data_IF_808660554111
#
_entry.id   IF_808660554111
#
_cell.length_a   1.000
_cell.length_b   1.000
_cell.length_c   1.000
_cell.angle_alpha   90.00
_cell.angle_beta   90.00
_cell.angle_gamma   90.00
#
_symmetry.space_group_name_H-M   'P 1'
#
loop_
_entity.id
_entity.type
_entity.pdbx_description
1 polymer ?
#
# COMPACT_ATOMS: atom_id res chain seq x y z
N UNK A 1 -16.09 29.83 -24.85
CA UNK A 1 -15.32 28.60 -24.83
C UNK A 1 -14.43 28.32 -23.41
N UNK A 2 -15.47 28.29 -22.31
CA UNK A 2 -15.40 28.89 -21.25
C UNK A 2 -14.50 27.84 -20.14
N UNK A 3 -13.13 28.07 -20.37
CA UNK A 3 -12.46 26.86 -18.99
C UNK A 3 -12.60 27.22 -17.84
N UNK A 4 -13.29 26.62 -17.28
CA UNK A 4 -13.35 26.55 -15.65
C UNK A 4 -12.18 25.75 -15.44
N UNK A 5 -11.21 26.42 -14.85
CA UNK A 5 -10.26 25.79 -14.19
C UNK A 5 -10.50 24.46 -13.46
N UNK A 6 -9.75 23.36 -12.73
CA UNK A 6 -9.67 22.35 -12.23
C UNK A 6 -9.16 23.17 -11.21
N UNK A 7 -10.63 22.49 -10.23
CA UNK A 7 -10.25 22.94 -8.51
C UNK A 7 -9.39 21.67 -8.13
N UNK A 8 -8.92 22.54 -7.26
CA UNK A 8 -7.28 21.70 -6.99
C UNK A 8 -7.93 21.10 -5.52
N UNK A 9 -7.65 20.36 -5.30
CA UNK A 9 -8.63 19.10 -4.39
C UNK A 9 -9.35 18.41 -4.43
N UNK A 10 -9.85 17.82 -5.54
CA UNK A 10 -10.91 16.80 -6.24
C UNK A 10 -9.95 15.24 -6.38
N UNK A 11 -10.30 14.60 -5.51
CA UNK A 11 -9.41 13.37 -5.31
C UNK A 11 -9.82 12.27 -6.70
N UNK A 12 -11.60 12.27 -7.06
CA UNK A 12 -12.36 11.75 -8.31
C UNK A 12 -13.60 12.78 -8.68
N UNK A 13 -13.98 12.42 -10.06
CA UNK A 13 -15.26 12.91 -9.99
C UNK A 13 -15.99 11.61 -10.60
N UNK A 14 -17.64 11.19 -10.17
CA UNK A 14 -18.36 9.82 -10.31
C UNK A 14 -19.26 10.06 -10.78
N UNK A 15 -19.99 9.73 -12.02
CA UNK A 15 -21.22 9.93 -12.00
C UNK A 15 -22.19 8.61 -11.72
N UNK A 16 -23.19 10.28 -10.90
CA UNK A 16 -24.08 9.28 -9.74
C UNK A 16 -24.69 7.80 -10.40
N UNK A 17 -25.04 7.71 -11.52
CA UNK A 17 -25.62 6.14 -12.02
C UNK A 17 -24.59 4.96 -12.30
N UNK A 18 -23.29 5.36 -11.77
CA UNK A 18 -22.69 4.26 -11.43
C UNK A 18 -22.46 3.54 -9.86
N UNK A 19 -23.16 4.84 -8.69
CA UNK A 19 -22.92 4.01 -7.63
C UNK A 19 -24.37 3.14 -7.64
N UNK A 20 -24.56 1.86 -7.31
CA UNK A 20 -25.35 1.13 -6.85
C UNK A 20 -26.64 1.93 -5.41
N UNK A 21 -27.42 1.21 -6.27
CA UNK A 21 -28.98 1.77 -5.08
C UNK A 21 -28.23 1.11 -3.75
N UNK A 22 -27.55 -0.06 -3.59
CA UNK A 22 -27.61 -0.38 -2.41
C UNK A 22 -26.04 -0.98 -2.62
N UNK A 23 -25.06 -1.14 -1.10
CA UNK A 23 -23.78 -1.52 -1.32
C UNK A 23 -22.90 -0.32 -1.62
N UNK A 24 -21.69 -1.11 -2.06
CA UNK A 24 -20.67 0.08 -2.41
C UNK A 24 -19.93 0.10 -3.55
N UNK A 25 -19.57 1.52 -4.77
CA UNK A 25 -19.21 1.17 -5.25
C UNK A 25 -17.21 1.18 -5.30
N UNK A 26 -16.77 0.11 -5.61
CA UNK A 26 -15.29 0.48 -5.86
C UNK A 26 -14.78 1.00 -6.71
N UNK A 27 -13.90 2.33 -6.99
CA UNK A 27 -13.56 3.02 -8.02
C UNK A 27 -12.09 3.28 -7.74
N UNK A 28 -11.74 3.12 -8.97
CA UNK A 28 -9.89 3.92 -8.04
C UNK A 28 -9.78 5.02 -9.09
N UNK A 29 -9.49 6.28 -8.84
CA UNK A 29 -9.42 7.88 -8.89
C UNK A 29 -7.73 7.37 -10.59
N UNK A 30 -7.50 8.42 -10.75
CA UNK A 30 -6.50 8.83 -11.98
C UNK A 30 -4.58 8.62 -10.76
N UNK A 31 -5.35 8.84 -9.94
CA UNK A 31 -3.94 8.92 -9.54
C UNK A 31 -3.78 7.79 -8.46
N UNK A 32 -4.18 6.99 -8.71
CA UNK A 32 -4.32 5.47 -7.95
C UNK A 32 -4.81 5.58 -6.96
N UNK A 33 -5.69 6.01 -6.22
CA UNK A 33 -6.08 5.90 -5.10
C UNK A 33 -7.36 5.17 -5.12
N UNK A 34 -7.40 3.59 -4.22
CA UNK A 34 -8.76 3.19 -4.13
C UNK A 34 -9.87 3.96 -3.17
N UNK A 35 -11.17 3.99 -3.64
CA UNK A 35 -12.21 5.17 -3.35
C UNK A 35 -13.40 4.04 -2.84
N UNK A 36 -14.15 4.27 -2.22
CA UNK A 36 -15.21 3.09 -1.78
C UNK A 36 -16.06 4.12 -1.90
N UNK A 37 -17.46 4.30 -2.69
CA UNK A 37 -18.42 5.21 -2.66
C UNK A 37 -19.72 4.32 -2.54
N UNK A 38 -20.76 5.00 -1.92
CA UNK A 38 -22.36 4.49 -1.82
C UNK A 38 -23.07 6.08 -1.28
N UNK A 39 -24.51 5.19 -1.71
CA UNK A 39 -25.33 5.97 -1.30
C UNK A 39 -25.56 5.35 0.61
N UNK A 40 -26.50 6.48 1.19
CA UNK A 40 -26.86 5.64 2.42
C UNK A 40 -28.30 7.12 3.06
N UNK A 41 -29.12 6.08 2.02
CA UNK A 41 -30.32 6.95 2.14
C UNK A 41 -29.98 7.91 1.19
N UNK A 42 -30.93 9.45 1.90
CA UNK A 42 -30.39 10.87 1.23
C UNK A 42 -28.74 11.48 0.88
N UNK A 43 -27.73 10.46 1.29
CA UNK A 43 -26.47 11.13 1.72
C UNK A 43 -25.72 10.36 0.67
N UNK A 44 -24.45 10.93 -0.01
CA UNK A 44 -23.66 10.23 -0.23
C UNK A 44 -22.39 10.10 0.74
N UNK A 45 -21.55 8.96 1.01
CA UNK A 45 -20.94 8.81 1.45
C UNK A 45 -19.41 8.26 0.47
N UNK A 46 -18.24 8.72 0.99
CA UNK A 46 -17.10 8.06 -0.10
C UNK A 46 -15.73 8.10 1.37
N UNK A 47 -15.43 6.77 1.08
CA UNK A 47 -14.16 6.02 1.83
C UNK A 47 -13.04 6.55 0.87
N UNK A 48 -11.46 6.75 1.64
CA UNK A 48 -10.26 6.51 1.22
C UNK A 48 -10.31 4.54 1.32
N UNK A 49 -10.44 4.25 0.08
CA UNK A 49 -10.14 2.55 -0.23
C UNK A 49 -8.83 2.00 0.39
N UNK A 50 -7.95 2.76 0.78
CA UNK A 50 -6.86 2.25 1.40
C UNK A 50 -7.15 1.67 2.92
N UNK A 51 -6.54 0.05 3.09
CA UNK A 51 -6.78 -0.32 4.11
C UNK A 51 -5.74 0.59 5.49
N UNK A 52 -6.01 0.91 6.45
CA UNK A 52 -5.29 1.48 7.43
C UNK A 52 -4.24 0.65 8.13
N UNK A 53 -3.91 -0.60 7.75
CA UNK A 53 -2.72 -1.46 7.94
C UNK A 53 -1.57 -1.16 6.94
N UNK A 54 -1.89 -1.75 5.86
CA UNK A 54 -0.83 -1.16 4.88
C UNK A 54 -1.08 -0.85 3.42
N UNK A 55 -2.31 0.06 3.52
CA UNK A 55 -2.94 0.44 2.19
C UNK A 55 -3.06 -0.20 0.69
N UNK A 56 -3.34 -1.71 1.22
CA UNK A 56 -4.66 -2.38 0.52
C UNK A 56 -5.57 -1.86 0.14
N UNK A 57 -6.29 -2.04 -1.28
CA UNK A 57 -7.03 -2.07 -1.38
C UNK A 57 -8.61 -2.92 -0.95
N UNK A 58 -9.47 -2.19 -0.02
CA UNK A 58 -10.38 -2.43 0.55
C UNK A 58 -11.71 -2.97 -0.60
N UNK A 59 -12.46 -4.15 -0.57
CA UNK A 59 -13.65 -3.98 -1.14
C UNK A 59 -14.55 -4.29 -0.70
N UNK A 60 -15.68 -4.74 -1.18
CA UNK A 60 -16.88 -5.24 -0.30
C UNK A 60 -17.28 -6.38 -0.14
N UNK A 61 -17.45 -6.74 1.27
CA UNK A 61 -17.21 -8.20 1.14
C UNK A 61 -18.77 -8.74 1.30
N UNK A 62 -18.78 -9.67 0.23
CA UNK A 62 -20.12 -10.48 -0.59
C UNK A 62 -20.96 -11.06 0.66
N UNK A 63 -21.79 -10.59 0.99
CA UNK A 63 -23.07 -11.43 1.56
C UNK A 63 -23.17 -10.53 2.78
N UNK A 64 -22.48 -9.45 2.84
CA UNK A 64 -22.54 -8.52 4.07
C UNK A 64 -22.50 -7.11 3.77
N UNK A 65 -22.84 -6.33 4.43
CA UNK A 65 -22.75 -4.82 4.52
C UNK A 65 -21.19 -4.07 3.99
N UNK A 66 -20.52 -4.92 4.88
CA UNK A 66 -19.37 -4.65 5.57
C UNK A 66 -18.05 -4.82 4.63
N UNK A 67 -16.63 -4.16 4.88
CA UNK A 67 -15.68 -4.30 3.47
C UNK A 67 -14.68 -5.32 4.42
N UNK A 68 -13.50 -5.99 3.45
CA UNK A 68 -12.57 -6.88 3.30
C UNK A 68 -11.81 -6.26 2.67
N UNK A 69 -10.31 -6.19 3.58
CA UNK A 69 -8.99 -6.24 2.61
C UNK A 69 -8.82 -7.85 2.78
N UNK A 70 -8.35 -7.82 1.95
CA UNK A 70 -7.83 -9.27 1.36
C UNK A 70 -6.06 -9.43 1.97
N UNK A 71 -5.19 -8.86 1.89
CA UNK A 71 -3.49 -8.91 2.14
C UNK A 71 -3.56 -9.67 2.95
N UNK A 72 -4.27 -8.98 4.30
CA UNK A 72 -4.22 -9.89 5.57
C UNK A 72 -5.10 -10.38 6.72
N UNK A 73 -6.40 -10.26 6.02
CA UNK A 73 -7.78 -10.71 6.06
C UNK A 73 -8.50 -9.53 7.52
N UNK A 74 -7.96 -8.54 6.53
CA UNK A 74 -8.71 -7.07 7.59
C UNK A 74 -10.42 -6.66 7.55
N UNK A 75 -10.93 -6.73 8.13
CA UNK A 75 -12.77 -6.35 8.22
C UNK A 75 -13.23 -5.09 8.87
N UNK A 76 -13.75 -4.68 8.05
CA UNK A 76 -14.53 -3.28 8.47
C UNK A 76 -15.98 -3.30 8.55
N UNK A 77 -16.89 -2.59 9.23
CA UNK A 77 -18.07 -2.56 9.16
C UNK A 77 -18.68 -1.75 7.84
N UNK A 78 -19.98 -1.39 8.15
CA UNK A 78 -20.48 -0.51 6.28
C UNK A 78 -20.20 0.84 6.89
N UNK A 79 -19.60 1.28 8.12
CA UNK A 79 -18.91 2.61 8.04
C UNK A 79 -17.61 2.92 8.32
N UNK A 80 -16.90 1.63 8.02
CA UNK A 80 -15.61 1.55 7.65
C UNK A 80 -14.72 1.41 8.91
N UNK A 81 -15.44 0.79 9.99
CA UNK A 81 -14.88 1.00 11.58
C UNK A 81 -14.00 -0.88 11.22
N UNK A 82 -12.43 -0.72 11.88
CA UNK A 82 -12.50 -2.01 12.24
C UNK A 82 -12.89 -3.29 12.82
N UNK A 83 -13.44 -4.65 12.47
CA UNK A 83 -13.40 -5.43 13.66
C UNK A 83 -13.02 -6.52 14.17
N UNK A 84 -11.77 -7.15 12.76
CA UNK A 84 -11.08 -7.46 12.33
C UNK A 84 -10.22 -7.84 11.67
N UNK A 85 -8.67 -8.34 12.32
CA UNK A 85 -7.65 -8.43 11.50
C UNK A 85 -6.67 -7.39 12.36
N UNK A 86 -5.46 -7.19 11.16
CA UNK A 86 -4.70 -5.88 11.78
C UNK A 86 -4.73 -4.76 11.86
N UNK A 87 -5.93 -4.30 10.95
CA UNK A 87 -6.01 -2.55 11.20
C UNK A 87 -6.72 -2.33 12.37
N UNK A 88 -5.98 -1.08 12.91
CA UNK A 88 -6.30 -0.52 13.94
C UNK A 88 -6.96 1.03 13.83
N UNK A 89 -7.96 1.39 12.86
CA UNK A 89 -8.13 2.54 12.44
C UNK A 89 -8.91 2.65 11.30
N UNK A 90 -10.23 3.01 11.32
CA UNK A 90 -11.48 3.22 10.15
C UNK A 90 -10.43 3.93 9.06
N UNK A 91 -11.32 3.40 8.12
CA UNK A 91 -11.22 3.99 6.52
C UNK A 91 -11.64 5.74 6.77
N UNK A 92 -10.60 6.53 6.36
CA UNK A 92 -10.73 7.64 6.02
C UNK A 92 -11.95 8.23 5.45
N UNK A 93 -13.05 9.20 5.74
CA UNK A 93 -13.84 9.73 5.34
C UNK A 93 -13.73 10.70 3.96
N UNK A 94 -13.75 10.39 3.03
CA UNK A 94 -13.95 11.41 2.12
C UNK A 94 -15.13 12.57 1.86
N UNK A 95 -14.84 14.00 1.19
CA UNK A 95 -15.59 15.00 0.89
C UNK A 95 -16.87 14.59 -0.20
N UNK A 96 -17.64 14.35 -0.14
CA UNK A 96 -18.61 14.39 -1.56
C UNK A 96 -19.21 15.36 -1.53
N UNK A 97 -19.04 15.88 -2.63
CA UNK A 97 -20.19 16.93 -3.08
C UNK A 97 -20.45 16.88 -4.37
N UNK A 98 -22.14 17.21 -4.22
CA UNK A 98 -22.64 16.86 -6.14
C UNK A 98 -22.79 17.99 -6.78
N UNK A 99 -22.35 17.34 -8.21
CA UNK A 99 -22.22 18.77 -9.28
C UNK A 99 -23.11 18.24 -10.22
N UNK A 100 -24.38 18.81 -10.25
CA UNK A 100 -25.45 17.39 -11.08
C UNK A 100 -25.39 16.53 -11.13
N UNK A 101 -25.40 15.74 -12.20
CA UNK A 101 -25.22 14.50 -11.82
C UNK A 101 -23.87 13.13 -11.85
N UNK A 102 -23.04 14.12 -10.99
CA UNK A 102 -22.01 13.66 -10.88
C UNK A 102 -21.36 14.45 -9.21
N UNK A 103 -20.85 13.35 -8.68
CA UNK A 103 -20.18 12.91 -7.16
C UNK A 103 -18.87 14.03 -7.83
N UNK A 104 -18.28 14.95 -6.89
CA UNK A 104 -17.10 15.24 -6.87
C UNK A 104 -16.35 14.88 -5.50
N UNK A 105 -15.95 14.04 -5.37
CA UNK A 105 -15.06 13.48 -4.17
C UNK A 105 -13.34 14.16 -4.44
N UNK A 106 -13.55 15.13 -2.68
CA UNK A 106 -12.42 15.68 -2.23
C UNK A 106 -11.67 15.07 -1.12
N UNK A 107 -10.52 15.60 -1.02
CA UNK A 107 -9.95 15.36 0.33
C UNK A 107 -10.93 15.54 1.52
N UNK A 108 -10.75 14.77 2.30
CA UNK A 108 -11.73 15.58 3.79
C UNK A 108 -11.34 16.72 4.02
N UNK A 109 -12.67 17.48 4.30
CA UNK A 109 -12.59 18.65 4.25
C UNK A 109 -12.44 18.89 5.87
N UNK A 110 -12.01 19.08 6.86
CA UNK A 110 -11.87 19.31 7.94
C UNK A 110 -13.35 19.35 8.69
N UNK A 111 -14.50 19.20 8.28
CA UNK A 111 -15.52 20.09 8.56
C UNK A 111 -17.31 18.78 8.64
N UNK A 112 -16.47 18.05 8.41
CA UNK A 112 -17.60 17.10 7.96
C UNK A 112 -17.41 15.55 8.11
N UNK A 113 -16.86 15.22 8.71
CA UNK A 113 -16.29 14.10 9.11
C UNK A 113 -15.98 14.47 11.20
N UNK A 114 -15.67 13.52 11.77
CA UNK A 114 -15.10 13.34 13.35
C UNK A 114 -14.19 12.39 12.68
N UNK A 115 -13.14 12.59 11.79
CA UNK A 115 -11.91 12.33 11.62
C UNK A 115 -11.84 13.23 12.40
N UNK A 116 -12.04 13.29 14.05
CA UNK A 116 -11.13 13.71 14.92
C UNK A 116 -9.40 13.81 14.81
N UNK A 117 -9.48 14.74 13.73
CA UNK A 117 -8.06 15.64 13.50
C UNK A 117 -8.71 16.65 15.04
N UNK A 118 -8.68 16.09 16.31
CA UNK A 118 -8.74 16.80 17.42
C UNK A 118 -7.10 17.19 16.61
N UNK A 119 -6.59 18.94 16.97
CA UNK A 119 -5.28 19.15 17.19
C UNK A 119 -4.98 18.37 18.24
N UNK A 120 -5.12 16.66 18.61
CA UNK A 120 -4.29 15.99 19.32
C UNK A 120 -2.90 16.32 19.35
N UNK A 121 -2.69 17.39 20.04
CA UNK A 121 -1.20 17.75 20.43
C UNK A 121 -1.05 15.93 21.55
N UNK A 122 -0.54 15.25 20.41
CA UNK A 122 -0.16 13.96 21.34
C UNK A 122 1.05 14.42 21.52
N UNK A 123 1.30 14.93 23.13
CA UNK A 123 2.47 15.08 23.96
C UNK A 123 3.40 13.86 24.06
N UNK A 124 4.67 14.20 23.58
CA UNK A 124 5.37 12.92 23.26
C UNK A 124 7.11 13.82 23.84
N UNK A 125 7.74 12.77 24.93
CA UNK A 125 9.38 13.15 25.50
C UNK A 125 10.34 13.05 23.96
N UNK A 126 10.01 12.18 22.80
CA UNK A 126 10.38 11.56 21.52
C UNK A 126 9.70 11.11 20.68
N UNK A 127 9.85 11.50 19.09
CA UNK A 127 9.00 11.64 18.39
C UNK A 127 9.85 10.05 17.29
N UNK A 128 9.11 9.05 17.19
CA UNK A 128 9.74 8.12 15.55
C UNK A 128 9.03 8.37 14.12
N UNK A 129 9.98 9.63 13.66
CA UNK A 129 9.00 9.30 11.87
C UNK A 129 9.28 7.68 11.12
N UNK A 130 8.18 7.17 11.13
CA UNK A 130 8.35 5.52 10.58
C UNK A 130 7.63 5.41 9.48
N UNK A 131 6.97 6.65 8.95
CA UNK A 131 6.52 6.81 7.69
C UNK A 131 7.12 6.06 6.45
N UNK A 132 6.20 5.67 5.31
CA UNK A 132 6.71 5.89 3.88
C UNK A 132 7.89 7.20 3.45
N UNK A 133 8.45 7.02 2.53
CA UNK A 133 8.96 8.44 1.64
C UNK A 133 8.27 9.23 1.63
N UNK A 134 7.10 8.91 1.22
CA UNK A 134 6.31 10.31 0.70
C UNK A 134 5.45 11.00 1.72
N UNK A 135 4.96 10.10 2.78
CA UNK A 135 4.37 10.45 4.32
C UNK A 135 5.50 11.25 4.92
N UNK A 136 6.92 10.84 4.82
CA UNK A 136 7.89 11.53 5.53
C UNK A 136 8.47 12.81 4.77
N UNK A 137 8.21 13.21 3.51
CA UNK A 137 8.75 14.27 2.61
C UNK A 137 7.87 15.26 3.24
N UNK A 138 6.29 14.79 3.11
CA UNK A 138 5.08 15.65 3.23
C UNK A 138 5.21 16.05 4.77
N UNK A 139 5.14 15.26 5.71
CA UNK A 139 5.38 15.57 6.82
C UNK A 139 6.51 16.29 7.40
N UNK A 140 8.03 16.19 6.97
CA UNK A 140 8.80 17.09 7.20
C UNK A 140 8.80 18.65 6.58
N UNK A 141 8.52 18.63 5.39
CA UNK A 141 8.07 19.83 4.51
C UNK A 141 6.97 20.36 4.98
N UNK A 142 5.88 20.15 5.63
CA UNK A 142 4.80 20.61 6.07
C UNK A 142 5.32 21.45 7.44
N UNK A 143 6.44 20.72 8.66
CA UNK A 143 7.18 21.52 9.68
C UNK A 143 8.14 22.65 9.48
N UNK A 144 8.41 22.87 8.39
CA UNK A 144 9.92 23.58 7.98
C UNK A 144 10.93 23.63 9.65
N UNK A 145 11.97 22.65 9.00
CA UNK A 145 12.71 22.27 10.29
C UNK A 145 14.34 23.26 10.09
N UNK A 146 14.43 23.95 10.79
CA UNK A 146 15.35 25.14 10.63
C UNK A 146 16.72 24.61 10.46
N UNK A 147 17.12 23.14 10.37
CA UNK A 147 17.83 22.64 9.35
C UNK A 147 17.77 22.08 8.04
N UNK A 148 18.45 23.29 7.16
CA UNK A 148 18.62 22.64 5.98
C UNK A 148 18.81 21.87 5.20
N UNK A 149 20.28 21.29 5.53
CA UNK A 149 20.65 20.16 5.70
C UNK A 149 20.34 18.91 5.76
N UNK A 150 19.44 18.78 6.69
CA UNK A 150 18.42 17.77 7.14
C UNK A 150 16.92 17.28 6.00
N UNK A 151 16.14 18.99 5.86
CA UNK A 151 15.00 19.43 5.24
C UNK A 151 15.76 18.79 3.83
N UNK A 152 17.08 18.81 3.17
CA UNK A 152 16.88 18.91 1.73
C UNK A 152 17.48 17.04 1.44
N UNK A 153 18.31 16.21 2.67
CA UNK A 153 18.35 15.15 2.70
C UNK A 153 17.04 14.23 2.55
N UNK A 154 15.75 14.59 3.58
CA UNK A 154 14.52 14.15 3.48
C UNK A 154 13.97 14.13 2.17
N UNK A 155 13.85 15.63 1.80
CA UNK A 155 13.08 16.36 0.34
C UNK A 155 14.09 14.98 -0.91
N UNK A 156 15.74 14.67 -0.73
CA UNK A 156 16.27 14.04 -1.76
C UNK A 156 15.63 12.69 -1.77
N UNK A 157 14.81 11.77 -0.85
CA UNK A 157 14.22 10.53 -0.70
C UNK A 157 13.31 10.03 -2.40
N UNK A 158 13.42 9.32 -2.65
CA UNK A 158 13.01 8.79 -4.30
C UNK A 158 11.94 7.38 -3.56
N UNK A 159 10.65 7.78 -4.38
CA UNK A 159 9.78 6.61 -4.66
C UNK A 159 10.75 5.69 -5.91
N UNK A 160 10.54 4.36 -5.77
CA UNK A 160 10.86 3.21 -6.80
C UNK A 160 9.56 3.40 -7.95
N UNK A 161 10.09 2.50 -9.35
CA UNK A 161 9.22 2.59 -9.92
C UNK A 161 8.00 1.88 -10.04
N UNK A 162 6.72 2.07 -10.47
CA UNK A 162 5.89 1.41 -10.07
C UNK A 162 5.59 -0.16 -10.40
N UNK A 163 4.65 -0.14 -9.56
CA UNK A 163 4.54 -2.35 -9.46
C UNK A 163 2.87 -2.69 -9.56
N UNK A 164 2.98 -3.91 -9.88
CA UNK A 164 1.48 -4.34 -9.95
C UNK A 164 1.48 -5.82 -9.65
N UNK A 165 0.88 -5.62 -8.51
CA UNK A 165 0.54 -7.05 -8.14
C UNK A 165 -1.35 -7.60 -8.48
N UNK A 166 -1.18 -8.78 -9.50
CA UNK A 166 -2.52 -9.33 -9.50
C UNK A 166 -3.18 -10.62 -9.01
N UNK A 167 -3.48 -11.29 -8.22
CA UNK A 167 -3.94 -11.72 -7.22
C UNK A 167 -5.30 -12.81 -8.18
N UNK A 168 -5.43 -14.35 -8.34
CA UNK A 168 -6.08 -14.38 -8.49
C UNK A 168 -6.76 -16.02 -8.29
N UNK A 169 -7.81 -16.48 -8.01
CA UNK A 169 -8.58 -17.20 -7.80
C UNK A 169 -9.21 -18.42 -8.54
N UNK A 170 -8.71 -18.83 -9.14
CA UNK A 170 -8.96 -20.21 -10.31
C UNK A 170 -10.04 -21.33 -9.64
N UNK A 171 -11.16 -21.55 -10.17
CA UNK A 171 -11.65 -22.57 -10.27
C UNK A 171 -11.11 -23.75 -9.93
N UNK A 172 -9.88 -24.02 -10.71
CA UNK A 172 -9.63 -25.25 -11.06
C UNK A 172 -8.04 -25.18 -10.44
N UNK A 173 -7.10 -26.43 -10.35
CA UNK A 173 -5.98 -26.31 -10.10
C UNK A 173 -4.80 -26.00 -11.24
N UNK A 174 -3.72 -25.39 -10.66
CA UNK A 174 -3.04 -25.06 -11.49
C UNK A 174 -1.82 -26.57 -11.16
N UNK A 175 -1.74 -27.45 -12.48
CA UNK A 175 -1.62 -29.03 -11.92
C UNK A 175 -0.01 -28.87 -12.59
N UNK A 176 0.47 -28.15 -13.41
CA UNK A 176 1.97 -28.23 -14.43
C UNK A 176 2.73 -27.05 -13.32
N UNK A 177 1.93 -26.59 -12.20
CA UNK A 177 3.33 -25.91 -11.38
C UNK A 177 4.20 -26.54 -10.57
N UNK A 178 5.06 -27.04 -10.83
CA UNK A 178 6.41 -27.84 -10.15
C UNK A 178 6.40 -26.96 -9.17
N UNK A 179 6.59 -25.44 -8.85
CA UNK A 179 7.35 -25.20 -7.59
C UNK A 179 5.74 -24.08 -6.89
N UNK A 180 6.40 -23.65 -5.80
CA UNK A 180 5.19 -22.67 -5.07
C UNK A 180 5.33 -21.01 -5.86
N UNK A 181 7.03 -21.04 -6.47
CA UNK A 181 7.09 -19.90 -6.71
C UNK A 181 7.51 -19.56 -8.28
N UNK A 182 7.69 -18.76 -9.11
CA UNK A 182 8.85 -18.27 -10.26
C UNK A 182 9.01 -17.06 -10.30
N UNK A 183 10.63 -16.67 -10.72
CA UNK A 183 10.75 -15.62 -11.30
C UNK A 183 10.70 -15.86 -13.27
N UNK A 184 10.53 -15.25 -13.84
CA UNK A 184 10.20 -15.70 -15.80
C UNK A 184 10.61 -14.12 -16.26
N UNK A 185 10.95 -14.26 -17.40
CA UNK A 185 11.57 -13.28 -17.98
C UNK A 185 10.77 -13.66 -19.53
N UNK A 186 11.28 -12.24 -20.42
CA UNK A 186 10.30 -12.30 -22.14
C UNK A 186 8.63 -12.13 -22.20
N UNK A 187 8.33 -11.78 -20.78
CA UNK A 187 6.66 -11.04 -20.39
C UNK A 187 7.00 -9.33 -20.39
N UNK A 188 5.87 -8.93 -20.65
CA UNK A 188 5.34 -7.86 -20.88
C UNK A 188 5.10 -6.76 -19.75
N UNK A 189 4.54 -7.55 -18.85
CA UNK A 189 4.36 -7.19 -17.02
C UNK A 189 4.90 -8.13 -16.10
N UNK A 190 4.26 -9.58 -16.57
CA UNK A 190 4.53 -10.60 -15.39
C UNK A 190 6.23 -11.12 -15.32
N UNK A 191 7.45 -10.60 -14.28
CA UNK A 191 8.47 -10.78 -13.57
C UNK A 191 8.09 -11.93 -12.97
N UNK A 192 7.54 -12.65 -12.27
CA UNK A 192 7.00 -13.47 -11.22
C UNK A 192 6.02 -13.97 -10.82
N UNK A 193 5.58 -15.02 -10.43
CA UNK A 193 4.38 -16.07 -10.15
C UNK A 193 4.53 -16.74 -8.69
N UNK A 194 3.33 -16.41 -8.35
CA UNK A 194 3.44 -17.54 -6.64
C UNK A 194 2.20 -18.33 -6.80
N UNK A 195 2.51 -19.26 -5.90
CA UNK A 195 1.10 -20.44 -5.77
C UNK A 195 0.87 -20.26 -4.23
N UNK A 196 -0.26 -19.23 -4.33
CA UNK A 196 -0.14 -19.31 -2.17
C UNK A 196 -0.68 -20.23 -1.95
N UNK A 197 -1.60 -21.29 -3.10
CA UNK A 197 -2.00 -22.23 -2.23
C UNK A 197 -1.41 -23.91 -2.25
N UNK A 198 -0.36 -23.60 -2.32
CA UNK A 198 1.35 -24.12 -2.35
C UNK A 198 2.01 -23.88 -0.71
N UNK A 199 1.72 -22.88 -0.05
CA UNK A 199 3.02 -22.53 1.15
C UNK A 199 1.99 -21.87 1.82
N UNK A 200 0.97 -21.25 1.69
CA UNK A 200 0.55 -20.28 2.74
C UNK A 200 -1.02 -20.88 3.57
N UNK A 201 -1.54 -21.66 4.74
CA UNK A 201 -2.69 -22.25 5.08
C UNK A 201 -3.89 -21.70 4.75
N UNK A 202 -4.10 -20.52 4.96
CA UNK A 202 -5.55 -19.70 4.13
C UNK A 202 -5.92 -20.60 2.71
N UNK A 203 -4.61 -20.31 2.08
CA UNK A 203 -5.08 -20.62 0.63
C UNK A 203 -4.91 -22.23 0.62
N UNK A 204 -4.30 -22.77 0.91
CA UNK A 204 -4.17 -24.30 1.07
C UNK A 204 -5.75 -24.58 1.30
N UNK A 205 -6.01 -24.29 2.75
CA UNK A 205 -7.65 -24.57 2.62
C UNK A 205 -7.98 -24.04 1.86
N UNK A 206 -8.43 -23.28 1.65
CA UNK A 206 -9.55 -22.64 0.74
C UNK A 206 -9.15 -23.68 -0.96
N UNK A 207 -8.11 -23.96 -1.45
CA UNK A 207 -8.06 -24.81 -2.87
C UNK A 207 -8.07 -25.88 -1.83
N UNK A 208 -8.14 -27.03 -0.76
CA UNK A 208 -8.84 -27.84 -0.34
C UNK A 208 -10.03 -28.31 -0.64
N UNK A 209 -10.79 -27.13 -0.03
CA UNK A 209 -12.35 -27.45 -0.29
C UNK A 209 -13.34 -26.99 -1.44
N UNK A 210 -12.39 -26.22 -2.13
CA UNK A 210 -12.95 -25.80 -3.63
C UNK A 210 -12.30 -26.71 -4.78
N UNK A 211 -11.08 -27.28 -4.45
CA UNK A 211 -10.46 -27.72 -5.67
C UNK A 211 -9.71 -26.75 -6.82
N UNK A 212 -9.48 -25.39 -6.03
CA UNK A 212 -9.34 -24.07 -7.14
C UNK A 212 -7.67 -24.42 -6.71
N UNK A 213 -7.25 -22.93 -7.10
CA UNK A 213 -6.04 -22.76 -6.87
C UNK A 213 -6.12 -21.19 -6.58
N UNK A 214 -4.78 -20.64 -6.09
CA UNK A 214 -4.79 -19.04 -5.66
C UNK A 214 -3.63 -18.82 -6.24
N UNK A 215 -3.29 -17.93 -7.28
CA UNK A 215 -1.88 -17.51 -7.98
C UNK A 215 -1.85 -15.94 -7.80
N UNK A 216 -0.80 -15.66 -7.89
CA UNK A 216 0.04 -13.80 -7.50
C UNK A 216 0.55 -14.06 -8.85
N UNK A 217 0.63 -12.71 -9.89
CA UNK A 217 1.46 -12.75 -10.45
C UNK A 217 1.91 -11.07 -10.68
N UNK A 218 3.28 -10.87 -10.55
CA UNK A 218 3.58 -9.33 -9.94
C UNK A 218 3.89 -8.85 -11.48
N UNK A 219 4.63 -7.59 -11.12
CA UNK A 219 5.32 -6.96 -12.21
C UNK A 219 6.19 -5.69 -11.25
N UNK A 220 7.20 -6.18 -10.82
CA UNK A 220 8.09 -4.93 -10.29
C UNK A 220 8.85 -3.87 -11.41
N UNK A 221 9.15 -2.70 -10.60
CA UNK A 221 9.91 -1.48 -11.65
C UNK A 221 9.64 -1.54 -13.40
N UNK A 222 7.93 -1.39 -13.06
CA UNK A 222 7.20 -1.29 -14.49
C UNK A 222 7.69 0.57 -15.01
N UNK A 223 8.29 0.82 -16.08
CA UNK A 223 8.75 2.23 -16.01
C UNK A 223 7.72 3.34 -16.17
N UNK A 224 7.55 4.09 -15.82
CA UNK A 224 6.52 5.11 -15.69
C UNK A 224 5.66 5.16 -16.89
N UNK A 225 6.25 5.24 -17.96
CA UNK A 225 5.90 5.70 -19.22
C UNK A 225 5.49 3.81 -19.95
N UNK A 226 5.54 3.27 -19.35
CA UNK A 226 5.24 1.71 -19.65
C UNK A 226 3.52 1.38 -18.78
N UNK A 227 3.54 2.50 -17.91
CA UNK A 227 2.46 1.75 -16.89
C UNK A 227 0.82 2.51 -18.23
N UNK A 228 -0.16 1.06 -18.33
CA UNK A 228 -1.07 1.22 -18.96
C UNK A 228 -1.96 1.24 -18.19
N UNK A 229 -3.75 1.56 -19.18
CA UNK A 229 -4.57 1.51 -18.02
C UNK A 229 -4.83 -0.11 -17.56
N UNK A 230 -5.20 -0.60 -16.64
CA UNK A 230 -6.19 -1.29 -15.56
C UNK A 230 -6.29 -2.29 -16.61
N UNK A 231 -7.62 -2.41 -17.21
CA UNK A 231 -7.96 -3.52 -18.60
C UNK A 231 -6.75 -4.00 -19.11
N UNK A 232 -5.90 -3.50 -19.36
CA UNK A 232 -4.84 -3.55 -20.11
C UNK A 232 -3.51 -4.44 -19.94
N UNK A 233 -3.02 -3.93 -18.75
CA UNK A 233 -2.32 -4.94 -17.84
C UNK A 233 -2.72 -5.68 -17.40
N UNK A 234 -3.94 -5.75 -17.05
CA UNK A 234 -4.92 -7.54 -16.50
C UNK A 234 -4.78 -8.28 -17.91
N UNK A 235 -5.33 -7.98 -18.73
CA UNK A 235 -5.17 -8.60 -20.24
C UNK A 235 -3.71 -9.26 -20.32
N UNK A 236 -2.99 -8.94 -20.50
CA UNK A 236 -1.59 -8.76 -21.11
C UNK A 236 -1.13 -9.74 -19.81
N UNK A 237 -1.03 -9.40 -18.35
CA UNK A 237 -0.82 -10.61 -17.24
C UNK A 237 -1.57 -11.68 -17.62
N UNK A 238 -2.54 -11.80 -17.96
CA UNK A 238 -3.56 -13.05 -18.04
C UNK A 238 -3.14 -13.91 -19.40
N UNK A 239 -2.42 -13.44 -20.46
CA UNK A 239 -2.10 -14.04 -21.42
C UNK A 239 -0.82 -14.39 -20.91
N UNK A 240 0.19 -14.17 -20.44
CA UNK A 240 1.36 -14.34 -19.77
C UNK A 240 1.13 -15.77 -19.34
N UNK A 241 -0.14 -15.64 -17.91
CA UNK A 241 -0.31 -16.66 -17.45
C UNK A 241 -0.79 -18.11 -18.22
N UNK A 242 -1.64 -18.04 -19.38
CA UNK A 242 -1.80 -18.53 -20.15
C UNK A 242 -0.38 -19.17 -21.19
N UNK A 243 0.09 -18.30 -21.10
CA UNK A 243 1.32 -18.57 -21.78
C UNK A 243 2.52 -19.68 -21.19
N UNK A 244 2.62 -19.53 -19.84
CA UNK A 244 3.35 -20.27 -18.42
C UNK A 244 2.79 -21.25 -18.47
N UNK A 245 1.22 -21.25 -17.85
CA UNK A 245 0.56 -22.18 -17.52
C UNK A 245 -0.74 -22.37 -18.62
N UNK A 246 -0.91 -23.64 -19.45
CA UNK A 246 -1.90 -23.45 -20.81
C UNK A 246 -2.89 -23.80 -20.10
N UNK A 247 -3.05 -24.83 -18.87
CA UNK A 247 -4.49 -25.21 -18.57
C UNK A 247 -5.74 -24.06 -18.07
N UNK A 248 -4.76 -23.22 -17.36
CA UNK A 248 -5.48 -22.09 -17.33
C UNK A 248 -6.27 -21.38 -18.04
N UNK A 249 -6.09 -21.42 -19.29
CA UNK A 249 -7.30 -21.03 -20.47
C UNK A 249 -8.52 -21.51 -20.27
N UNK A 250 -8.30 -23.03 -19.13
CA UNK A 250 -10.25 -23.97 -19.21
C UNK A 250 -10.35 -23.21 -17.94
N UNK A 251 -9.90 -22.34 -16.70
CA UNK A 251 -10.10 -21.65 -15.36
C UNK A 251 -10.79 -20.88 -15.76
N UNK A 252 -11.94 -20.90 -14.51
CA UNK A 252 -12.70 -19.09 -14.38
C UNK A 252 -12.19 -18.60 -13.12
N UNK A 253 -12.12 -17.09 -13.20
CA UNK A 253 -11.35 -16.77 -12.03
C UNK A 253 -12.65 -16.27 -11.68
N UNK A 254 -12.24 -16.89 -9.93
CA UNK A 254 -13.88 -16.45 -9.35
C UNK A 254 -13.66 -15.36 -8.29
N UNK A 255 -12.39 -15.24 -8.05
CA UNK A 255 -12.12 -13.81 -7.74
C UNK A 255 -10.81 -13.04 -7.73
N UNK A 256 -10.76 -11.87 -7.77
CA UNK A 256 -9.29 -11.34 -7.80
C UNK A 256 -8.88 -10.02 -7.22
N UNK A 257 -7.60 -10.01 -6.87
CA UNK A 257 -7.66 -8.26 -6.29
C UNK A 257 -6.09 -8.19 -7.17
N UNK A 258 -6.89 -7.21 -8.17
CA UNK A 258 -5.73 -5.92 -7.80
C UNK A 258 -4.93 -4.92 -7.68
N UNK A 259 -3.57 -4.69 -7.73
CA UNK A 259 -3.20 -3.32 -6.96
C UNK A 259 -2.11 -2.98 -8.11
N UNK A 260 -2.40 -1.92 -8.15
CA UNK A 260 -1.22 -1.11 -8.67
C UNK A 260 -0.43 0.06 -7.71
N UNK A 261 0.68 0.40 -7.36
CA UNK A 261 1.03 1.09 -6.47
C UNK A 261 2.54 2.13 -6.70
N UNK A 262 3.00 2.99 -6.56
CA UNK A 262 4.31 3.59 -6.18
C UNK A 262 4.47 3.87 -4.92
N UNK A 263 5.31 3.14 -4.13
CA UNK A 263 5.68 3.44 -2.82
C UNK A 263 6.70 2.89 -2.20
N UNK A 264 7.31 2.34 -2.66
CA UNK A 264 8.67 1.53 -2.12
C UNK A 264 9.94 2.35 -2.40
N UNK A 265 10.54 2.34 -1.78
CA UNK A 265 11.79 3.09 -1.26
C UNK A 265 12.62 2.66 -2.73
N UNK A 266 13.29 3.91 -3.30
CA UNK A 266 13.89 3.76 -4.33
C UNK A 266 15.62 3.48 -3.82
N UNK A 267 16.37 2.86 -4.33
CA UNK A 267 17.59 2.59 -4.04
C UNK A 267 18.55 2.79 -5.06
N UNK A 268 18.62 4.10 -6.48
CA UNK A 268 19.18 4.27 -7.27
C UNK A 268 20.75 4.24 -7.08
N UNK A 269 22.12 4.31 -8.05
CA UNK A 269 23.24 5.01 -7.16
C UNK A 269 23.07 6.14 -7.21
N UNK A 270 23.86 5.90 -6.52
CA UNK A 270 24.11 7.21 -5.50
C UNK A 270 23.42 7.73 -4.32
N UNK A 271 22.34 6.93 -4.58
CA UNK A 271 21.12 7.62 -3.29
C UNK A 271 21.16 7.41 -1.85
N UNK A 272 22.78 5.91 -1.76
CA UNK A 272 22.98 5.97 -0.23
C UNK A 272 23.46 6.97 0.54
N UNK A 273 24.16 7.78 -0.70
CA UNK A 273 25.27 8.88 0.04
C UNK A 273 24.70 9.98 0.70
N UNK A 274 23.06 10.43 0.86
CA UNK A 274 22.64 11.44 1.07
C UNK A 274 21.30 10.49 1.98
N UNK A 275 21.15 9.78 2.34
CA UNK A 275 20.17 8.95 3.21
C UNK A 275 20.65 9.87 4.58
N UNK A 276 18.88 10.46 5.50
CA UNK A 276 19.70 10.40 6.59
C UNK A 276 19.64 8.91 7.09
N UNK A 277 20.19 9.25 7.96
CA UNK A 277 20.12 7.97 9.43
C UNK A 277 18.89 8.23 10.96
N UNK A 278 19.55 7.36 11.75
CA UNK A 278 18.36 7.02 12.87
C UNK A 278 18.15 8.50 13.51
N UNK A 279 19.45 9.24 13.92
CA UNK A 279 19.51 10.13 15.18
C UNK A 279 19.33 11.31 13.76
N UNK A 280 18.86 12.56 14.29
CA UNK A 280 18.39 13.51 13.26
C UNK A 280 19.06 14.58 14.05
N UNK A 281 19.23 15.87 13.70
CA UNK A 281 19.49 17.28 13.98
C UNK A 281 18.84 17.70 15.26
N UNK A 282 17.79 16.77 15.13
CA UNK A 282 16.73 17.38 16.29
C UNK A 282 16.48 16.38 17.54
N UNK A 283 16.98 16.86 19.06
CA UNK A 283 17.54 15.71 20.05
C UNK A 283 16.09 14.72 20.45
N UNK A 284 15.28 15.40 20.79
CA UNK A 284 13.81 14.54 20.37
C UNK A 284 13.01 13.59 19.15
N UNK A 285 13.87 13.83 17.80
CA UNK A 285 12.87 12.74 16.38
C UNK A 285 14.10 12.71 16.27
N UNK A 286 13.54 11.10 15.72
CA UNK A 286 14.38 10.05 15.02
C UNK A 286 13.69 9.58 13.94
N UNK A 287 14.28 8.74 13.14
CA UNK A 287 14.06 7.82 11.65
C UNK A 287 13.72 6.53 11.74
N UNK A 288 12.99 5.78 11.38
CA UNK A 288 12.66 4.53 10.66
C UNK A 288 11.70 4.17 9.82
N UNK A 289 12.44 3.11 9.29
CA UNK A 289 11.99 2.94 7.79
C UNK A 289 13.00 1.92 7.25
N UNK A 290 13.01 1.44 6.08
CA UNK A 290 13.60 0.83 5.03
C UNK A 290 14.53 1.59 4.35
N UNK A 291 14.11 3.25 4.50
CA UNK A 291 14.70 4.43 3.44
C UNK A 291 15.55 4.82 4.44
N UNK A 292 16.02 4.54 5.83
CA UNK A 292 16.74 5.43 6.55
C UNK A 292 18.17 4.32 6.01
N UNK A 293 19.62 5.16 5.93
CA UNK A 293 20.54 4.40 6.52
C UNK A 293 20.82 4.06 7.08
N UNK A 294 21.91 2.84 7.30
CA UNK A 294 22.27 1.79 7.85
C UNK A 294 23.59 1.05 7.70
N UNK A 295 24.48 0.90 8.91
CA UNK A 295 26.07 0.41 8.58
C UNK A 295 25.22 -1.13 8.22
N UNK A 296 24.52 -1.67 8.78
CA UNK A 296 23.73 -3.31 8.61
C UNK A 296 23.61 -3.41 7.37
N UNK A 297 23.73 -4.86 6.79
CA UNK A 297 23.28 -5.19 5.55
C UNK A 297 22.12 -5.86 5.48
N UNK A 298 21.45 -5.02 5.96
CA UNK A 298 19.71 -5.40 5.92
C UNK A 298 19.05 -4.05 4.94
N UNK A 299 18.02 -5.21 4.41
CA UNK A 299 17.38 -4.15 3.22
C UNK A 299 15.33 -4.61 3.47
N UNK A 300 14.57 -3.99 2.69
CA UNK A 300 13.22 -3.62 2.81
C UNK A 300 12.74 -4.24 4.42
N UNK A 301 12.12 -4.91 4.68
CA UNK A 301 11.48 -5.64 5.56
C UNK A 301 12.57 -5.50 6.78
N UNK A 302 13.81 -6.35 6.74
CA UNK A 302 14.69 -6.31 7.69
C UNK A 302 15.23 -4.73 7.90
N UNK A 303 15.16 -4.25 7.01
CA UNK A 303 15.67 -2.67 7.43
C UNK A 303 14.44 -1.89 8.07
N UNK A 304 13.63 -1.89 7.66
CA UNK A 304 12.58 -1.34 8.35
C UNK A 304 12.27 -1.85 9.57
N UNK A 305 12.31 -2.92 10.10
CA UNK A 305 12.48 -3.41 11.22
C UNK A 305 13.86 -3.14 12.47
N UNK A 306 15.07 -2.78 11.77
CA UNK A 306 16.38 -3.00 12.06
C UNK A 306 16.18 -1.20 12.56
N UNK A 307 15.96 -0.65 11.52
CA UNK A 307 16.34 0.48 11.58
C UNK A 307 15.29 1.66 12.77
N UNK A 308 14.06 0.68 12.95
CA UNK A 308 13.49 0.93 14.36
C UNK A 308 13.50 0.29 15.49
N UNK A 309 14.51 -0.61 15.55
CA UNK A 309 15.41 -1.02 16.93
C UNK A 309 16.40 -0.23 17.20
N UNK A 310 17.50 0.40 16.14
CA UNK A 310 18.20 1.25 16.20
C UNK A 310 17.75 2.72 17.04
N UNK A 311 16.36 3.12 16.35
CA UNK A 311 15.64 4.34 16.76
C UNK A 311 15.03 4.41 18.36
N UNK A 312 15.13 3.26 18.78
CA UNK A 312 14.11 2.47 20.10
C UNK A 312 16.13 2.56 20.81
N UNK A 313 16.93 2.32 20.26
CA UNK A 313 18.23 1.86 20.79
C UNK A 313 18.91 3.37 21.21
N UNK A 314 18.68 4.46 20.27
CA UNK A 314 19.20 6.01 20.62
C UNK A 314 18.64 6.31 21.69
N UNK A 315 17.29 6.42 21.54
CA UNK A 315 15.91 6.85 22.88
C UNK A 315 16.76 6.12 24.16
N UNK A 316 16.84 4.84 24.02
CA UNK A 316 17.42 3.98 25.59
C UNK A 316 18.92 4.52 25.82
N UNK A 317 19.26 4.84 24.67
CA UNK A 317 21.03 5.72 25.27
C UNK A 317 20.61 7.32 25.89
N UNK A 318 19.63 7.48 25.58
CA UNK A 318 19.49 8.98 25.99
C UNK A 318 19.10 9.18 27.50
N UNK A 319 18.40 7.97 27.38
CA UNK A 319 17.82 7.67 29.09
C UNK A 319 18.40 6.77 29.73
N UNK A 320 19.68 6.20 29.74
CA UNK A 320 20.78 5.63 30.03
C UNK A 320 20.05 4.48 30.62
N UNK A 321 19.11 3.81 29.63
CA UNK A 321 18.85 2.65 29.49
C UNK A 321 19.44 1.85 28.92
N UNK A 322 19.05 0.32 28.85
CA UNK A 322 19.58 -0.80 28.26
C UNK A 322 18.87 -1.01 26.68
N UNK A 323 20.08 -0.81 26.33
CA UNK A 323 20.08 -1.16 24.71
C UNK A 323 19.85 -2.95 24.31
N UNK A 324 18.63 -2.99 23.01
CA UNK A 324 18.78 -4.43 22.42
C UNK A 324 19.82 -4.77 21.98
N UNK A 325 20.62 -5.73 21.79
CA UNK A 325 21.18 -5.98 20.91
C UNK A 325 20.91 -5.88 19.36
N UNK A 326 21.60 -5.65 18.49
CA UNK A 326 21.46 -5.29 16.93
C UNK A 326 22.33 -6.45 16.53
N UNK A 327 21.97 -8.14 15.92
CA UNK A 327 22.41 -9.04 15.46
C UNK A 327 22.46 -8.87 13.96
N UNK A 328 23.54 -8.61 13.56
CA UNK A 328 23.97 -8.28 11.87
C UNK A 328 25.01 -9.83 11.41
N UNK A 329 25.05 -9.89 10.66
CA UNK A 329 25.58 -11.22 9.92
C UNK A 329 27.38 -10.52 9.98
N UNK A 330 28.15 -11.37 10.35
CA UNK A 330 30.02 -10.76 10.16
C UNK A 330 30.29 -10.27 9.12
N UNK A 331 30.51 -8.90 9.35
CA UNK A 331 30.88 -7.97 7.82
C UNK A 331 32.35 -8.12 7.42
N UNK A 332 33.11 -8.98 8.04
CA UNK A 332 34.84 -9.48 8.11
C UNK A 332 34.77 -11.19 8.15
N UNK A 333 35.66 -11.62 7.19
CA UNK A 333 35.82 -12.98 7.25
C UNK A 333 34.83 -13.80 6.40
N UNK A 334 35.27 -15.22 6.72
CA UNK A 334 34.90 -16.05 5.18
C UNK A 334 33.13 -16.19 5.35
N UNK A 335 32.50 -15.93 6.63
CA UNK A 335 31.24 -15.76 6.44
C UNK A 335 30.49 -14.38 6.49
N UNK A 336 31.47 -13.69 5.65
CA UNK A 336 30.63 -11.78 5.87
C UNK A 336 30.36 -11.69 4.40
#
# INVERSE_FOLDING_TARGET
LDGAGAASGAVASIPKREVPVTGWLQHTSEAGIPLLVARRGAEWVALDGRCTHMGCPVGPEAGTDGLYCPCHAGRFDAEGVPFSGPPKAPLARLDVREAGEMLVIGQASSASSPAVVTSEELPCDYCVVASDVRGTRELIAATQPGNRDFASHIAALGEADPYVVWRVWLDRPVSSADFPFYTVSGYTYTDSISFYSSFQQPFIDWAKRTGGCVAELHAYAVAPQDIRPEPEIRAAMQQELYAMFPETRKATIRHEIFMMQSNFTRWAPGDHATRPGVETPYANLFLAGDWVSTKAPVFLMEAAAFTGRQAANAIAAKESLRQRPLPIVPMDGIFA
#
